data_IF_536663825284
#
_entry.id   IF_536663825284
#
_cell.length_a   1.000
_cell.length_b   1.000
_cell.length_c   1.000
_cell.angle_alpha   90.00
_cell.angle_beta   90.00
_cell.angle_gamma   90.00
#
_symmetry.space_group_name_H-M   'P 1'
#
loop_
_entity.id
_entity.type
_entity.pdbx_description
1 polymer ?
#
# COMPACT_ATOMS: atom_id res chain seq x y z
N UNK A 1 18.31 33.89 -34.69
CA UNK A 1 17.45 33.59 -33.55
C UNK A 1 17.59 32.63 -32.56
N UNK A 2 17.83 33.00 -31.66
CA UNK A 2 17.67 31.67 -30.73
C UNK A 2 16.25 31.18 -29.84
N UNK A 3 15.92 29.94 -30.69
CA UNK A 3 15.15 29.51 -30.33
C UNK A 3 15.05 28.86 -28.74
N UNK A 4 14.39 29.56 -27.37
CA UNK A 4 14.05 29.44 -26.70
C UNK A 4 13.13 27.89 -26.71
N UNK A 5 14.18 26.22 -26.33
CA UNK A 5 13.56 25.61 -26.25
C UNK A 5 12.78 25.85 -24.52
N UNK A 6 11.50 25.83 -24.68
CA UNK A 6 10.51 25.64 -23.72
C UNK A 6 10.35 24.21 -23.16
N UNK A 7 11.49 23.71 -22.12
CA UNK A 7 10.57 22.71 -21.46
C UNK A 7 9.39 22.61 -20.35
N UNK A 8 8.44 21.71 -20.76
CA UNK A 8 7.08 21.86 -20.09
C UNK A 8 7.58 21.40 -18.57
N UNK A 9 6.82 22.02 -17.64
CA UNK A 9 6.96 21.20 -16.35
C UNK A 9 6.72 19.72 -16.46
N UNK A 10 5.03 19.20 -16.91
CA UNK A 10 4.61 18.45 -17.24
C UNK A 10 5.65 17.25 -17.66
N UNK A 11 6.24 17.28 -18.81
CA UNK A 11 6.82 16.49 -19.73
C UNK A 11 8.39 15.97 -18.47
N UNK A 12 8.99 17.20 -17.59
CA UNK A 12 10.21 16.65 -16.85
C UNK A 12 9.22 15.91 -15.22
N UNK A 13 8.06 16.36 -15.00
CA UNK A 13 7.33 15.38 -14.16
C UNK A 13 6.99 14.13 -14.65
N UNK A 14 6.73 13.50 -16.05
CA UNK A 14 6.66 12.42 -16.30
C UNK A 14 8.09 11.51 -16.64
N UNK A 15 9.03 12.19 -17.02
CA UNK A 15 10.22 11.72 -17.37
C UNK A 15 10.73 11.19 -15.77
N UNK A 16 10.65 11.88 -14.51
CA UNK A 16 10.79 11.83 -13.47
C UNK A 16 10.30 10.57 -12.61
N UNK A 17 8.91 10.66 -13.26
CA UNK A 17 7.79 9.60 -12.62
C UNK A 17 8.81 8.32 -13.44
N UNK A 18 8.60 8.40 -14.82
CA UNK A 18 9.10 7.18 -15.48
C UNK A 18 10.59 6.63 -14.97
N UNK A 19 11.27 7.48 -14.56
CA UNK A 19 12.38 7.00 -14.29
C UNK A 19 12.36 6.38 -12.99
N UNK A 20 11.71 6.53 -11.83
CA UNK A 20 11.31 5.83 -10.48
C UNK A 20 10.69 4.65 -10.86
N UNK A 21 9.65 4.85 -11.37
CA UNK A 21 9.23 3.15 -12.09
C UNK A 21 9.99 2.26 -12.72
N UNK A 22 10.94 2.62 -14.02
CA UNK A 22 12.12 1.73 -14.19
C UNK A 22 13.26 1.47 -13.34
N UNK A 23 13.48 2.33 -12.22
CA UNK A 23 14.03 2.13 -10.98
C UNK A 23 13.32 0.89 -9.86
N UNK A 24 12.42 0.69 -10.22
CA UNK A 24 11.99 -0.50 -9.45
C UNK A 24 11.42 0.54 -7.79
N UNK A 25 11.20 1.76 -7.85
CA UNK A 25 10.85 2.33 -6.54
C UNK A 25 9.76 2.40 -5.86
N UNK A 26 9.31 1.87 -4.74
CA UNK A 26 8.14 1.38 -3.89
C UNK A 26 6.84 3.01 -4.25
N UNK A 27 5.82 3.05 -3.31
CA UNK A 27 5.43 4.16 -3.22
C UNK A 27 5.76 4.61 -2.39
N UNK A 28 6.37 3.31 -0.94
CA UNK A 28 6.95 3.90 0.44
C UNK A 28 8.16 5.02 0.02
N UNK A 29 9.12 4.39 -0.96
CA UNK A 29 10.80 4.87 -1.28
C UNK A 29 10.27 6.12 -1.65
N UNK A 30 9.24 6.39 -2.62
CA UNK A 30 8.83 7.84 -3.02
C UNK A 30 8.68 8.36 -1.83
N UNK A 31 7.96 7.83 -1.06
CA UNK A 31 6.86 8.97 -0.04
C UNK A 31 8.20 9.57 1.14
N UNK A 32 9.07 8.71 1.52
CA UNK A 32 10.69 8.77 1.76
C UNK A 32 11.45 9.55 1.00
N UNK A 33 11.12 9.40 0.01
CA UNK A 33 12.50 10.75 -0.84
C UNK A 33 11.93 11.70 -0.91
N UNK A 34 10.76 12.10 -1.06
CA UNK A 34 9.99 13.51 -1.13
C UNK A 34 10.33 13.84 0.33
N UNK A 35 10.50 13.29 1.39
CA UNK A 35 10.83 13.47 2.95
C UNK A 35 9.11 14.14 3.32
N UNK A 36 8.21 13.02 2.66
CA UNK A 36 6.59 13.14 3.55
C UNK A 36 6.66 12.29 5.47
N UNK A 37 7.94 12.39 5.93
CA UNK A 37 7.95 11.81 7.20
C UNK A 37 7.96 12.23 8.20
N UNK A 38 8.29 13.63 8.25
CA UNK A 38 9.19 14.25 9.93
C UNK A 38 7.67 15.13 10.12
N UNK A 39 8.02 14.76 11.71
CA UNK A 39 6.68 14.96 12.61
C UNK A 39 6.50 16.56 12.74
N UNK A 40 7.45 17.68 12.01
CA UNK A 40 6.74 18.72 11.84
C UNK A 40 6.13 19.48 10.66
N UNK A 41 6.62 18.29 9.85
CA UNK A 41 6.09 18.90 8.06
C UNK A 41 4.78 18.07 7.84
N UNK A 42 3.85 19.30 8.14
CA UNK A 42 2.70 18.88 7.74
C UNK A 42 2.68 18.53 6.25
N UNK A 43 2.39 17.16 6.16
CA UNK A 43 2.65 16.26 4.77
C UNK A 43 1.55 17.15 3.50
N UNK A 44 0.64 17.45 3.77
CA UNK A 44 -0.10 18.01 2.94
C UNK A 44 -0.24 19.63 3.17
N UNK A 45 0.63 20.46 3.53
CA UNK A 45 1.54 21.50 3.20
C UNK A 45 2.30 21.78 2.42
N UNK A 46 3.29 20.23 2.43
CA UNK A 46 4.37 19.82 1.70
C UNK A 46 4.03 19.93 0.06
N UNK A 47 4.70 20.55 -1.14
CA UNK A 47 3.96 20.71 -2.14
C UNK A 47 3.91 19.49 -2.56
N UNK A 48 5.39 18.82 -2.63
CA UNK A 48 6.07 17.31 -3.01
C UNK A 48 4.99 16.29 -2.66
N UNK A 49 4.03 16.44 -1.59
CA UNK A 49 2.72 15.53 -1.61
C UNK A 49 2.07 15.27 -3.05
N UNK A 50 1.73 16.57 -3.52
CA UNK A 50 1.01 15.80 -4.95
C UNK A 50 1.87 15.21 -5.80
N UNK A 51 3.07 15.30 -6.13
CA UNK A 51 4.33 14.42 -6.50
C UNK A 51 3.90 12.86 -5.86
N UNK A 52 4.18 12.74 -5.02
CA UNK A 52 3.98 11.57 -4.73
C UNK A 52 2.74 10.83 -4.55
N UNK A 53 1.74 11.55 -4.75
CA UNK A 53 -0.17 10.92 -5.39
C UNK A 53 -0.21 10.83 -6.42
N UNK A 54 0.70 12.01 -7.32
CA UNK A 54 0.96 11.66 -8.76
C UNK A 54 1.90 10.21 -8.99
N UNK A 55 2.76 9.95 -7.99
CA UNK A 55 3.10 8.55 -8.33
C UNK A 55 1.93 7.66 -7.89
N UNK A 56 1.99 7.53 -6.65
CA UNK A 56 1.44 6.87 -6.38
C UNK A 56 -0.07 6.16 -6.85
N UNK A 57 -0.72 7.00 -7.05
CA UNK A 57 -2.17 6.82 -8.27
C UNK A 57 -1.82 6.07 -9.84
N UNK A 58 -1.60 4.79 -9.20
CA UNK A 58 -1.88 3.70 -10.22
C UNK A 58 -3.15 3.68 -10.73
N UNK A 59 -3.45 4.28 -12.36
CA UNK A 59 -4.55 3.98 -13.07
C UNK A 59 -5.24 2.65 -13.19
N UNK A 60 -4.23 1.09 -12.78
CA UNK A 60 -4.79 0.23 -12.40
C UNK A 60 -5.10 -0.41 -11.26
N UNK A 61 -4.58 0.36 -10.03
CA UNK A 61 -4.60 0.09 -8.68
C UNK A 61 -6.31 0.27 -8.66
N UNK A 62 -7.45 -0.19 -8.51
CA UNK A 62 -8.51 -0.14 -8.21
C UNK A 62 -9.15 0.21 -6.84
N UNK A 63 -7.66 0.64 -6.10
CA UNK A 63 -8.28 1.08 -3.97
C UNK A 63 -6.66 2.11 -4.46
N UNK A 64 -6.08 3.16 -4.94
CA UNK A 64 -5.43 3.61 -5.06
C UNK A 64 -4.90 4.23 -3.56
N UNK A 65 -5.97 5.15 -3.34
CA UNK A 65 -6.05 6.09 -2.04
C UNK A 65 -5.88 5.26 -0.91
N UNK A 66 -6.66 3.57 -0.95
CA UNK A 66 -6.23 2.82 0.22
C UNK A 66 -4.59 2.44 0.50
N UNK A 67 -4.23 2.18 -0.83
CA UNK A 67 -2.44 1.91 -1.03
C UNK A 67 -1.58 2.99 -0.64
N UNK A 68 -2.17 4.17 -0.50
CA UNK A 68 -1.09 5.38 0.06
C UNK A 68 -1.83 5.70 1.47
N UNK A 69 -2.93 5.46 1.75
CA UNK A 69 -3.25 5.37 3.26
C UNK A 69 -2.00 4.49 3.89
N UNK A 70 -1.88 3.20 3.86
CA UNK A 70 -1.05 1.99 3.87
C UNK A 70 0.39 2.83 4.44
N UNK A 71 0.61 3.20 3.34
CA UNK A 71 2.18 4.10 2.95
C UNK A 71 2.12 4.80 4.08
N UNK A 72 1.46 6.30 4.21
CA UNK A 72 1.12 7.30 5.18
C UNK A 72 1.26 6.47 6.60
N UNK A 73 0.06 5.24 7.07
CA UNK A 73 -0.02 4.17 8.02
C UNK A 73 1.16 3.90 8.74
N UNK A 74 2.19 4.15 7.80
CA UNK A 74 3.62 3.41 8.37
C UNK A 74 4.59 4.75 9.33
N UNK A 75 4.10 5.71 9.13
CA UNK A 75 5.16 6.37 9.80
C UNK A 75 4.42 7.40 10.69
N UNK A 76 2.55 7.53 10.33
CA UNK A 76 1.44 8.61 10.98
C UNK A 76 0.53 7.43 11.99
N UNK A 77 0.54 7.61 12.97
CA UNK A 77 -1.01 6.87 13.71
C UNK A 77 -2.09 7.92 13.04
N UNK A 78 -3.48 6.87 13.10
CA UNK A 78 -4.44 7.09 12.39
C UNK A 78 -4.75 8.27 13.14
N UNK A 79 -4.90 8.79 14.48
CA UNK A 79 -5.60 9.90 15.12
C UNK A 79 -4.30 11.52 14.48
N UNK A 80 -3.07 10.61 14.50
CA UNK A 80 -2.35 12.09 13.31
C UNK A 80 -3.34 11.97 12.02
N UNK A 81 -3.58 10.95 11.10
CA UNK A 81 -4.02 11.13 10.03
C UNK A 81 -5.01 11.94 9.74
N UNK A 82 -6.40 11.65 10.71
CA UNK A 82 -7.26 12.31 11.04
C UNK A 82 -7.39 13.70 10.99
N UNK A 83 -6.39 14.42 12.05
CA UNK A 83 -6.20 15.52 12.41
C UNK A 83 -5.76 16.00 10.89
N UNK A 84 -4.82 15.87 10.39
CA UNK A 84 -4.28 16.28 9.05
C UNK A 84 -5.27 16.02 7.30
N UNK A 85 -6.23 15.13 7.86
CA UNK A 85 -7.18 15.49 6.47
C UNK A 85 -7.94 16.19 7.05
N UNK A 86 -8.74 16.85 8.78
CA UNK A 86 -9.31 17.59 8.70
C UNK A 86 -9.16 18.90 8.30
N UNK A 87 -7.62 18.86 8.54
CA UNK A 87 -7.14 20.38 8.10
C UNK A 87 -6.84 20.34 6.84
N UNK A 88 -6.45 19.63 6.20
CA UNK A 88 -6.22 19.35 4.38
C UNK A 88 -7.33 19.90 3.50
N UNK A 89 -8.71 19.15 4.47
CA UNK A 89 -9.84 19.48 3.45
C UNK A 89 -10.44 20.86 3.56
N UNK A 90 -10.24 22.05 4.55
CA UNK A 90 -10.12 23.24 5.11
C UNK A 90 -9.75 24.44 3.42
N UNK A 91 -8.59 23.65 2.98
CA UNK A 91 -8.06 23.99 2.12
C UNK A 91 -8.97 24.31 0.68
N UNK A 92 -8.25 24.38 -0.73
CA UNK A 92 -8.82 24.26 -1.78
C UNK A 92 -7.88 23.00 -2.81
N UNK A 93 -8.32 22.62 -4.42
CA UNK A 93 -7.64 22.38 -5.30
C UNK A 93 -7.59 21.04 -4.45
N UNK A 94 -6.04 20.25 -5.49
CA UNK A 94 -5.77 18.90 -5.57
C UNK A 94 -5.74 18.13 -3.95
N UNK A 95 -5.43 19.02 -3.28
CA UNK A 95 -4.57 18.45 -2.03
C UNK A 95 -6.04 18.38 -1.00
N UNK A 96 -6.84 19.20 -0.58
CA UNK A 96 -8.30 19.26 -0.16
C UNK A 96 -8.76 17.52 -0.52
N UNK A 97 -9.19 17.05 -2.29
CA UNK A 97 -9.55 16.37 -2.81
C UNK A 97 -8.96 15.02 -2.29
N UNK A 98 -7.45 14.94 -2.57
CA UNK A 98 -6.66 14.03 -1.59
C UNK A 98 -6.66 13.30 -0.41
N UNK A 99 -6.76 14.54 0.25
CA UNK A 99 -7.40 14.51 1.83
C UNK A 99 -8.77 13.51 2.39
N UNK A 100 -10.10 14.20 1.33
CA UNK A 100 -11.24 13.72 1.62
C UNK A 100 -11.07 12.24 0.77
N UNK A 101 -10.36 11.73 -0.17
CA UNK A 101 -10.69 10.13 -0.49
C UNK A 101 -9.52 9.34 0.40
N UNK A 102 -8.49 10.17 0.94
CA UNK A 102 -7.69 9.30 1.82
C UNK A 102 -8.47 9.57 3.60
N UNK A 103 -9.47 10.37 3.77
CA UNK A 103 -10.17 10.27 5.09
C UNK A 103 -11.50 8.91 4.68
N UNK A 104 -11.80 8.71 3.51
CA UNK A 104 -12.80 7.84 3.15
C UNK A 104 -12.20 6.67 3.39
N UNK A 105 -10.87 6.36 2.55
CA UNK A 105 -10.37 4.96 2.69
C UNK A 105 -10.02 4.74 4.13
N UNK A 106 -9.64 5.50 5.05
CA UNK A 106 -9.67 5.16 6.55
C UNK A 106 -10.56 4.91 6.97
N UNK A 107 -11.91 6.01 6.95
CA UNK A 107 -13.56 5.26 7.34
C UNK A 107 -13.26 3.94 6.85
N UNK A 108 -13.37 3.77 5.63
CA UNK A 108 -13.70 2.42 5.05
C UNK A 108 -12.39 0.92 5.79
N UNK A 109 -11.52 1.16 6.46
CA UNK A 109 -10.68 0.57 7.24
C UNK A 109 -10.69 0.30 8.69
N UNK A 110 -11.60 1.39 9.36
CA UNK A 110 -11.58 1.48 10.44
C UNK A 110 -12.51 0.50 11.07
N UNK A 111 -12.26 -0.38 12.36
CA UNK A 111 -13.29 -1.21 13.03
C UNK A 111 -13.98 -2.66 11.96
N UNK A 112 -12.92 -2.79 10.99
CA UNK A 112 -13.66 -4.06 10.14
C UNK A 112 -12.39 -5.26 10.57
N UNK A 113 -12.54 -6.46 10.62
CA UNK A 113 -12.04 -7.36 10.91
C UNK A 113 -11.19 -7.91 9.89
N UNK A 114 -10.44 -8.45 9.72
CA UNK A 114 -9.55 -9.05 8.58
C UNK A 114 -10.36 -9.61 7.90
N UNK A 115 -11.12 -10.85 7.89
CA UNK A 115 -12.31 -10.38 7.59
C UNK A 115 -13.39 -10.20 6.41
N UNK A 116 -13.64 -9.00 7.88
CA UNK A 116 -14.92 -7.89 6.59
C UNK A 116 -14.19 -7.17 5.56
N UNK A 117 -12.73 -6.81 5.83
CA UNK A 117 -12.09 -5.92 5.19
C UNK A 117 -11.25 -7.08 3.88
N UNK A 118 -11.35 -7.99 4.30
CA UNK A 118 -10.92 -9.26 2.52
C UNK A 118 -12.16 -8.78 1.85
N UNK A 119 -13.35 -9.44 2.16
CA UNK A 119 -15.05 -8.74 1.84
C UNK A 119 -15.07 -7.88 0.75
N UNK A 120 -15.00 -6.91 1.78
CA UNK A 120 -15.33 -5.32 1.16
C UNK A 120 -14.10 -5.17 -0.13
N UNK A 121 -12.59 -5.39 -0.16
CA UNK A 121 -12.13 -5.51 -1.00
C UNK A 121 -12.08 -6.45 -2.28
N UNK A 122 -13.43 -7.66 -1.93
CA UNK A 122 -13.38 -8.13 -3.17
C UNK A 122 -12.34 -9.29 -3.61
N UNK A 123 -11.62 -9.81 -2.81
CA UNK A 123 -10.75 -10.51 -3.24
C UNK A 123 -11.24 -11.92 -3.51
N UNK A 124 -12.27 -12.56 -2.72
CA UNK A 124 -12.82 -14.00 -3.11
C UNK A 124 -13.49 -13.57 -4.44
N UNK A 125 -13.38 -12.90 -5.09
CA UNK A 125 -14.41 -12.81 -6.13
C UNK A 125 -12.62 -12.78 -7.88
N UNK A 126 -11.52 -12.79 -7.09
CA UNK A 126 -10.85 -12.51 -8.24
C UNK A 126 -10.23 -14.52 -8.42
N UNK A 127 -10.72 -15.08 -7.38
CA UNK A 127 -10.20 -16.48 -7.95
C UNK A 127 -9.13 -16.56 -7.77
N UNK A 128 -7.90 -17.98 -8.60
CA UNK A 128 -6.80 -18.03 -8.56
C UNK A 128 -5.60 -16.94 -9.11
N UNK A 129 -6.67 -16.04 -9.70
CA UNK A 129 -5.12 -14.84 -9.65
C UNK A 129 -5.56 -13.58 -8.69
N UNK A 130 -5.99 -14.07 -7.26
CA UNK A 130 -5.86 -12.94 -6.07
C UNK A 130 -4.21 -12.68 -5.45
N UNK A 131 -3.24 -13.67 -5.91
CA UNK A 131 -1.77 -13.50 -5.53
C UNK A 131 -1.08 -12.65 -6.51
N UNK A 132 -1.91 -12.44 -7.77
CA UNK A 132 -1.69 -10.74 -8.71
C UNK A 132 -2.79 -9.21 -8.02
N UNK A 133 -3.54 -9.62 -7.49
CA UNK A 133 -4.48 -8.76 -7.29
C UNK A 133 -3.51 -7.95 -6.02
N UNK A 134 -3.09 -6.56 -6.70
CA UNK A 134 -2.78 -5.11 -5.39
C UNK A 134 -4.04 -5.23 -4.07
N UNK A 135 -4.98 -5.68 -4.22
CA UNK A 135 -6.34 -5.48 -3.24
C UNK A 135 -5.71 -6.68 -2.13
N UNK A 136 -4.64 -7.68 -2.29
CA UNK A 136 -4.30 -8.81 -1.85
C UNK A 136 -3.15 -7.96 -0.72
N UNK A 137 -2.44 -7.21 -1.30
CA UNK A 137 -1.23 -6.55 -0.29
C UNK A 137 -1.57 -5.79 0.26
N UNK A 138 -2.79 -4.68 0.40
CA UNK A 138 -3.56 -3.70 0.79
C UNK A 138 -4.07 -4.82 1.87
N UNK A 139 -4.60 -5.69 1.85
CA UNK A 139 -5.14 -6.71 2.91
C UNK A 139 -4.37 -7.14 3.89
N UNK A 140 -3.20 -7.58 3.39
CA UNK A 140 -1.98 -8.76 4.41
C UNK A 140 -1.69 -7.36 4.95
N UNK A 141 -1.31 -6.01 4.43
CA UNK A 141 -0.54 -5.39 5.53
C UNK A 141 -1.47 -4.54 6.00
N UNK A 142 -3.02 -4.39 6.32
CA UNK A 142 -4.14 -4.52 7.33
C UNK A 142 -3.86 -5.74 8.27
N UNK A 143 -3.92 -6.94 7.73
CA UNK A 143 -3.41 -8.21 8.85
C UNK A 143 -2.91 -7.61 9.64
N UNK A 144 -1.55 -7.98 8.92
CA UNK A 144 -0.21 -8.21 9.77
C UNK A 144 -0.07 -6.52 10.86
N UNK A 145 -0.78 -5.65 10.37
CA UNK A 145 -0.66 -4.52 11.35
C UNK A 145 -1.71 -4.64 12.66
N UNK A 146 -2.86 -5.16 12.49
CA UNK A 146 -3.57 -5.16 13.36
C UNK A 146 -3.94 -6.52 14.36
N UNK A 147 -3.24 -7.25 13.72
CA UNK A 147 -3.44 -8.82 13.96
C UNK A 147 -1.81 -9.10 14.39
N UNK A 148 -0.62 -9.45 15.68
CA UNK A 148 0.35 -10.27 15.64
C UNK A 148 0.67 -11.89 15.22
N UNK A 149 -0.64 -12.44 15.46
CA UNK A 149 -0.34 -13.34 15.28
C UNK A 149 0.26 -13.58 13.85
N UNK A 150 0.99 -14.48 13.76
CA UNK A 150 1.67 -14.52 12.14
C UNK A 150 0.62 -15.50 10.94
N UNK A 151 -0.18 -16.04 11.81
CA UNK A 151 -1.03 -16.85 11.30
C UNK A 151 -2.15 -16.52 10.95
N UNK A 152 -2.00 -14.71 11.01
CA UNK A 152 -3.46 -14.22 10.94
C UNK A 152 -3.90 -14.13 9.36
N UNK A 153 -3.10 -13.63 8.40
CA UNK A 153 -3.24 -14.17 7.24
C UNK A 153 -3.55 -15.01 6.36
N UNK A 154 -2.75 -16.23 6.47
CA UNK A 154 -3.29 -17.39 6.97
C UNK A 154 -4.30 -17.96 6.91
N UNK A 155 -4.75 -17.44 7.85
CA UNK A 155 -6.31 -18.25 8.36
C UNK A 155 -7.62 -17.47 7.74
N UNK A 156 -7.38 -16.27 7.47
CA UNK A 156 -8.43 -16.14 6.61
C UNK A 156 -8.25 -16.23 5.36
N UNK A 157 -6.82 -16.48 4.49
CA UNK A 157 -6.82 -17.33 3.62
C UNK A 157 -7.43 -18.80 3.26
N UNK A 158 -7.59 -19.37 3.84
CA UNK A 158 -7.78 -20.76 4.97
C UNK A 158 -9.22 -20.75 4.92
N UNK A 159 -9.86 -19.93 5.27
CA UNK A 159 -11.13 -19.74 5.64
C UNK A 159 -11.87 -19.12 4.39
N UNK A 160 -11.54 -18.45 3.38
CA UNK A 160 -11.96 -18.33 2.20
C UNK A 160 -11.96 -19.25 1.51
N UNK A 161 -10.65 -19.77 1.13
CA UNK A 161 -10.56 -20.86 -0.40
C UNK A 161 -10.49 -22.28 0.47
N UNK A 162 -10.56 -22.53 1.63
CA UNK A 162 -9.77 -24.10 1.93
C UNK A 162 -8.72 -24.48 1.68
N UNK A 163 -8.12 -25.73 2.14
CA UNK A 163 -6.83 -26.46 2.48
C UNK A 163 -6.49 -26.33 0.81
N UNK A 164 -7.01 -27.30 0.41
CA UNK A 164 -7.02 -27.84 -1.02
C UNK A 164 -6.51 -26.41 -2.12
N UNK A 165 -7.68 -25.99 -2.25
CA UNK A 165 -7.31 -25.01 -3.53
C UNK A 165 -6.28 -23.62 -3.17
N UNK A 166 -6.25 -23.47 -1.86
CA UNK A 166 -5.49 -22.40 -1.56
C UNK A 166 -3.97 -22.74 -1.46
N UNK A 167 -3.55 -23.95 -1.18
CA UNK A 167 -2.32 -24.93 -1.66
C UNK A 167 -2.22 -24.55 -3.34
N UNK A 168 -3.35 -25.28 -4.03
CA UNK A 168 -2.79 -25.44 -5.67
C UNK A 168 -2.88 -23.37 -5.71
N UNK A 169 -3.35 -22.77 -5.38
CA UNK A 169 -3.19 -21.41 -5.48
C UNK A 169 -1.87 -21.23 -5.05
N UNK A 170 -1.50 -21.67 -3.80
CA UNK A 170 0.03 -21.13 -3.29
C UNK A 170 1.46 -22.10 -4.72
N UNK A 171 0.61 -23.06 -4.99
CA UNK A 171 1.75 -24.35 -5.61
C UNK A 171 2.25 -23.37 -6.81
N UNK A 172 0.70 -22.79 -7.65
CA UNK A 172 1.10 -21.94 -8.60
C UNK A 172 1.39 -20.75 -8.79
N UNK A 173 1.65 -19.95 -7.98
CA UNK A 173 1.82 -18.46 -7.60
C UNK A 173 3.73 -18.73 -6.88
N UNK A 174 4.03 -19.67 -6.35
CA UNK A 174 5.67 -19.89 -6.48
C UNK A 174 6.26 -19.78 -7.81
N UNK A 175 5.90 -20.57 -8.83
CA UNK A 175 6.57 -20.96 -10.17
C UNK A 175 6.47 -19.12 -10.47
N UNK A 176 5.83 -17.92 -10.16
CA UNK A 176 5.36 -16.77 -11.08
C UNK A 176 6.47 -15.97 -10.11
N UNK A 177 7.71 -15.16 -11.70
CA UNK A 177 8.05 -14.00 -10.91
C UNK A 177 7.74 -13.16 -10.26
N UNK A 178 6.86 -12.68 -10.06
CA UNK A 178 6.15 -11.03 -9.65
C UNK A 178 5.60 -11.81 -7.74
N UNK A 179 5.50 -13.06 -7.63
CA UNK A 179 4.32 -13.14 -6.55
C UNK A 179 5.55 -13.86 -5.34
N UNK A 180 6.79 -14.20 -6.04
CA UNK A 180 8.02 -14.88 -5.41
C UNK A 180 8.20 -13.90 -3.78
N UNK A 181 8.44 -12.41 -4.15
CA UNK A 181 8.51 -11.71 -2.68
C UNK A 181 7.51 -11.86 -1.76
N UNK A 182 5.94 -11.67 -2.15
CA UNK A 182 5.18 -11.82 -1.29
C UNK A 182 4.78 -13.42 -0.46
N UNK A 183 5.06 -14.84 -0.96
CA UNK A 183 5.03 -15.71 -0.77
C UNK A 183 5.96 -16.23 0.19
N UNK A 184 7.46 -15.25 0.44
CA UNK A 184 8.67 -15.33 1.00
C UNK A 184 8.26 -14.97 2.60
N UNK A 185 7.36 -14.05 2.46
CA UNK A 185 6.65 -13.51 3.71
C UNK A 185 5.63 -14.07 4.20
N UNK A 186 5.11 -15.02 3.44
CA UNK A 186 3.38 -15.94 4.36
C UNK A 186 3.81 -17.57 4.23
N UNK A 187 5.54 -17.72 3.34
CA UNK A 187 5.11 -19.07 3.57
C UNK A 187 6.52 -19.37 4.91
N UNK A 188 7.45 -18.68 5.03
CA UNK A 188 8.75 -18.61 5.86
C UNK A 188 8.12 -18.06 7.11
N UNK A 189 7.77 -18.64 8.01
CA UNK A 189 7.99 -18.46 9.29
C UNK A 189 9.09 -17.58 9.53
N UNK A 190 9.67 -16.61 10.24
CA UNK A 190 10.65 -16.03 10.92
C UNK A 190 11.20 -17.01 11.96
N UNK A 191 12.20 -18.11 11.19
CA UNK A 191 12.25 -19.06 12.19
C UNK A 191 13.09 -17.60 13.44
N UNK A 192 12.40 -17.18 14.44
CA UNK A 192 13.06 -17.02 15.48
C UNK A 192 13.26 -18.46 16.22
N UNK A 193 15.05 -18.08 16.42
CA UNK A 193 15.58 -18.97 17.16
C UNK A 193 14.88 -20.47 18.64
N UNK A 194 14.56 -21.26 18.12
CA UNK A 194 14.25 -22.25 18.79
C UNK A 194 16.07 -22.57 19.26
N UNK A 195 16.65 -21.74 20.10
CA UNK A 195 17.88 -22.30 20.81
C UNK A 195 17.65 -23.44 21.49
N UNK A 196 18.52 -24.30 20.95
CA UNK A 196 18.99 -25.36 22.15
C UNK A 196 19.61 -25.25 22.84
N UNK A 197 19.17 -25.36 24.45
CA UNK A 197 19.77 -25.76 25.73
C UNK A 197 19.09 -27.10 25.77
N UNK A 198 19.27 -28.15 25.41
CA UNK A 198 20.06 -29.03 26.47
C UNK A 198 21.35 -29.38 27.00
N UNK A 199 21.44 -29.13 28.45
CA UNK A 199 22.02 -29.40 29.18
C UNK A 199 21.95 -29.29 30.53
#
# INVERSE_FOLDING_TARGET
>A
MDKKVKISVWEMENLLRTNWLKGGQTSDDIFKLLKLINDSDKPFENPMLLMWVSYANKPDDEYPFTSMLWVMKKYYSEQTLERMFIQAKQGTGRAKHTASKLENALGRSQGRSADDYFNFLKIDEKGDDIFKDPALDVWVSFVSKNDPDEFAVFSVLRKHFGDLDLARMLSYAVVQPTSKGFLKAILLPTCGSYNSRSG
#
